data_IF_781923726751
#
_entry.id   IF_781923726751
#
_cell.length_a   1.000
_cell.length_b   1.000
_cell.length_c   1.000
_cell.angle_alpha   90.00
_cell.angle_beta   90.00
_cell.angle_gamma   90.00
#
_symmetry.space_group_name_H-M   'P 1'
#
loop_
_entity.id
_entity.type
_entity.pdbx_description
1 polymer ?
#
# COMPACT_ATOMS: atom_id res chain seq x y z
N UNK A 1 6.23 -15.01 16.47
CA UNK A 1 5.22 -16.27 17.09
C UNK A 1 4.05 -15.49 15.91
N UNK A 2 4.05 -15.90 14.92
CA UNK A 2 2.99 -15.80 13.63
C UNK A 2 1.93 -17.38 13.53
N UNK A 3 2.68 -18.61 13.96
CA UNK A 3 1.92 -19.79 13.73
C UNK A 3 0.60 -20.14 14.59
N UNK A 4 0.50 -19.76 15.74
CA UNK A 4 -0.69 -19.51 16.32
C UNK A 4 -2.07 -19.62 15.62
N UNK A 5 -2.11 -18.22 14.98
CA UNK A 5 -2.90 -17.73 14.64
C UNK A 5 -3.74 -18.63 13.07
N UNK A 6 -2.86 -18.83 12.19
CA UNK A 6 -3.33 -19.75 11.00
C UNK A 6 -3.78 -20.88 11.45
N UNK A 7 -3.39 -21.64 12.35
CA UNK A 7 -4.10 -23.12 12.83
C UNK A 7 -5.80 -22.33 13.17
N UNK A 8 -5.74 -21.54 13.55
CA UNK A 8 -7.05 -21.47 14.55
C UNK A 8 -8.21 -20.65 13.19
N UNK A 9 -7.41 -20.27 12.29
CA UNK A 9 -8.27 -19.65 11.10
C UNK A 9 -8.58 -21.18 10.22
N UNK A 10 -8.39 -22.26 10.45
CA UNK A 10 -8.57 -23.50 9.48
C UNK A 10 -9.68 -24.35 10.66
N UNK A 11 -9.76 -24.25 11.67
CA UNK A 11 -10.90 -24.94 12.40
C UNK A 11 -12.00 -24.50 12.73
N UNK A 12 -11.97 -23.24 11.88
CA UNK A 12 -13.54 -21.66 11.75
C UNK A 12 -13.97 -22.53 10.56
N UNK A 13 -15.68 -22.23 10.61
CA UNK A 13 -16.53 -22.27 9.59
C UNK A 13 -16.34 -21.17 8.39
N UNK A 14 -16.56 -21.16 7.33
CA UNK A 14 -16.34 -20.78 6.62
C UNK A 14 -17.11 -18.69 6.49
N UNK A 15 -18.19 -19.04 7.21
CA UNK A 15 -19.17 -18.16 7.73
C UNK A 15 -18.18 -17.12 8.50
N UNK A 16 -17.64 -17.76 9.88
CA UNK A 16 -16.96 -16.82 10.48
C UNK A 16 -15.63 -16.17 10.30
N UNK A 17 -14.73 -17.35 9.00
CA UNK A 17 -13.68 -16.27 8.34
C UNK A 17 -14.14 -15.02 7.50
N UNK A 18 -14.78 -15.56 7.22
CA UNK A 18 -15.90 -14.08 5.84
C UNK A 18 -16.45 -13.05 7.25
N UNK A 19 -16.89 -12.76 7.78
CA UNK A 19 -17.28 -12.11 9.19
C UNK A 19 -15.68 -11.33 9.92
N UNK A 20 -15.18 -12.63 10.26
CA UNK A 20 -13.48 -11.64 10.93
C UNK A 20 -12.71 -11.20 9.76
N UNK A 21 -12.87 -11.21 8.24
CA UNK A 21 -12.39 -10.20 7.08
C UNK A 21 -13.35 -9.55 6.74
N UNK A 22 -14.62 -9.23 7.00
CA UNK A 22 -14.91 -8.42 6.72
C UNK A 22 -14.77 -7.08 8.01
N UNK A 23 -14.85 -7.38 9.14
CA UNK A 23 -14.36 -6.95 10.34
C UNK A 23 -12.94 -6.13 10.16
N UNK A 24 -11.74 -7.46 9.79
CA UNK A 24 -10.66 -6.53 9.87
C UNK A 24 -10.22 -5.61 8.30
N UNK A 25 -11.54 -5.72 7.19
CA UNK A 25 -11.15 -4.89 6.41
C UNK A 25 -11.84 -3.51 6.82
N UNK A 26 -12.70 -3.50 7.36
CA UNK A 26 -13.83 -2.03 8.18
C UNK A 26 -12.57 -1.54 9.09
N UNK A 27 -11.31 -2.37 9.92
CA UNK A 27 -10.60 -1.79 10.72
C UNK A 27 -9.76 -1.31 9.57
N UNK A 28 -8.79 -2.44 9.14
CA UNK A 28 -7.84 -1.45 7.94
C UNK A 28 -8.52 -0.02 7.71
N UNK A 29 -9.86 0.09 7.14
CA UNK A 29 -10.05 1.91 6.28
C UNK A 29 -10.48 2.10 7.51
N UNK A 30 -10.42 2.11 8.70
CA UNK A 30 -10.25 2.84 9.47
C UNK A 30 -8.51 3.37 10.16
N UNK A 31 -8.02 2.63 10.14
CA UNK A 31 -6.61 2.99 10.26
C UNK A 31 -6.24 3.37 9.33
N UNK A 32 -6.31 3.13 8.34
CA UNK A 32 -5.72 3.78 7.16
C UNK A 32 -6.32 5.41 6.94
N UNK A 33 -7.48 5.97 7.27
CA UNK A 33 -7.37 7.18 7.38
C UNK A 33 -7.10 7.69 8.56
N UNK A 34 -7.06 7.14 9.74
CA UNK A 34 -5.98 7.42 10.91
C UNK A 34 -4.65 7.97 10.05
N UNK A 35 -3.76 6.98 9.53
CA UNK A 35 -3.00 7.28 8.97
C UNK A 35 -2.35 8.74 8.38
N UNK A 36 -3.54 8.82 7.16
CA UNK A 36 -3.46 9.78 6.54
C UNK A 36 -4.05 10.91 6.87
N UNK A 37 -4.26 11.35 8.39
CA UNK A 37 -4.82 12.19 9.25
C UNK A 37 -3.53 12.74 9.66
N UNK A 38 -3.06 11.91 10.14
CA UNK A 38 -1.42 12.19 10.69
C UNK A 38 -0.09 12.41 9.93
N UNK A 39 -0.68 12.07 8.58
CA UNK A 39 0.45 12.78 7.63
C UNK A 39 0.11 13.85 6.62
N UNK A 40 -1.36 13.98 7.07
CA UNK A 40 -1.60 15.44 6.47
C UNK A 40 -0.95 16.85 7.60
N UNK A 41 -1.00 16.06 9.20
CA UNK A 41 -1.04 17.04 10.00
C UNK A 41 0.96 16.82 10.14
N UNK A 42 1.82 16.38 9.70
CA UNK A 42 3.30 15.73 9.72
C UNK A 42 3.44 17.00 8.13
N UNK A 43 2.85 16.84 7.49
CA UNK A 43 2.41 17.28 6.01
C UNK A 43 2.68 19.35 6.41
N UNK A 44 1.15 19.31 6.87
CA UNK A 44 0.89 21.32 7.88
C UNK A 44 2.60 21.49 8.14
N UNK A 45 2.86 20.58 9.19
CA UNK A 45 4.11 20.85 10.69
C UNK A 45 5.48 20.96 9.12
N UNK A 46 6.10 20.25 8.23
CA UNK A 46 7.07 19.99 7.57
C UNK A 46 6.94 22.03 6.70
N UNK A 47 5.37 22.15 6.02
CA UNK A 47 5.59 23.37 5.42
C UNK A 47 5.28 24.49 5.84
N UNK A 48 4.98 24.79 7.40
CA UNK A 48 5.02 26.06 8.31
C UNK A 48 6.69 26.08 8.08
N UNK A 49 7.56 25.00 8.56
CA UNK A 49 8.62 24.79 9.28
C UNK A 49 9.87 25.01 7.82
N UNK A 50 8.86 25.13 6.64
CA UNK A 50 9.93 24.99 5.67
C UNK A 50 11.30 24.41 5.28
N UNK A 51 10.60 22.92 6.18
CA UNK A 51 11.63 21.54 6.34
C UNK A 51 11.24 20.74 5.86
N UNK A 52 11.72 19.54 5.11
CA UNK A 52 12.19 18.36 4.40
C UNK A 52 12.36 17.28 5.10
N UNK A 53 13.10 17.26 6.67
CA UNK A 53 13.27 16.42 7.19
C UNK A 53 12.87 17.05 9.00
N UNK A 54 11.92 16.81 9.38
CA UNK A 54 11.85 16.38 10.90
C UNK A 54 12.00 15.30 12.00
N UNK A 55 12.28 15.02 12.53
CA UNK A 55 13.25 14.61 13.90
C UNK A 55 12.61 14.96 15.00
N UNK A 56 11.83 13.54 15.90
CA UNK A 56 11.87 14.01 17.08
C UNK A 56 12.57 12.82 18.11
N UNK A 57 11.82 12.66 19.32
CA UNK A 57 13.01 11.48 20.13
C UNK A 57 12.65 10.63 19.94
N UNK A 58 12.05 10.04 19.19
CA UNK A 58 12.15 8.34 19.20
C UNK A 58 11.62 7.95 17.60
N UNK A 59 11.24 9.06 16.47
CA UNK A 59 10.66 8.87 15.15
C UNK A 59 11.40 9.58 14.61
N UNK A 60 11.63 9.69 13.54
CA UNK A 60 11.87 10.80 12.10
C UNK A 60 11.50 10.43 10.95
N UNK A 61 10.79 11.20 10.10
CA UNK A 61 10.52 11.65 8.91
C UNK A 61 10.68 12.42 7.26
N UNK A 62 11.11 12.37 6.70
CA UNK A 62 11.63 12.58 5.97
C UNK A 62 11.02 12.92 4.51
N UNK A 63 10.94 13.89 3.38
CA UNK A 63 9.72 13.65 2.74
C UNK A 63 10.39 14.26 1.52
N UNK A 64 10.47 13.40 0.26
CA UNK A 64 11.28 13.21 -0.94
C UNK A 64 10.32 13.73 -2.42
N UNK A 65 10.58 14.57 -3.17
CA UNK A 65 9.77 14.65 -4.48
C UNK A 65 10.56 13.70 -5.39
N UNK A 66 9.87 12.82 -5.63
CA UNK A 66 9.81 11.66 -6.73
C UNK A 66 9.21 11.80 -7.96
N UNK A 67 9.48 12.39 -9.19
CA UNK A 67 9.10 12.90 -10.39
C UNK A 67 9.19 11.34 -11.28
N UNK A 68 7.37 10.88 -11.72
CA UNK A 68 7.36 9.57 -12.01
C UNK A 68 7.27 10.21 -13.79
N UNK A 69 8.04 10.38 -14.64
CA UNK A 69 6.44 10.28 -15.95
C UNK A 69 5.97 8.75 -16.63
N UNK A 70 5.10 9.13 -16.91
CA UNK A 70 4.47 7.44 -16.94
C UNK A 70 3.59 8.48 -18.55
N UNK A 71 3.42 7.36 -19.53
CA UNK A 71 2.80 7.64 -20.93
C UNK A 71 1.24 6.64 -20.72
N UNK A 72 0.67 6.95 -21.06
CA UNK A 72 -0.91 6.32 -21.53
C UNK A 72 -0.88 6.18 -22.93
N UNK A 73 -1.73 4.84 -23.05
CA UNK A 73 -2.27 4.15 -24.15
C UNK A 73 -3.09 5.35 -24.93
N UNK A 74 -3.36 6.45 -24.50
CA UNK A 74 -4.61 7.35 -24.71
C UNK A 74 -3.72 8.14 -25.09
N UNK A 75 -2.99 8.81 -24.50
CA UNK A 75 -1.82 10.23 -24.95
C UNK A 75 -0.80 9.64 -26.02
N UNK A 76 -0.74 8.20 -26.63
CA UNK A 76 0.51 7.86 -27.25
C UNK A 76 -0.07 7.28 -28.86
N UNK A 77 0.65 7.25 -30.00
CA UNK A 77 0.06 7.30 -31.33
C UNK A 77 0.53 5.92 -30.84
N UNK A 78 -0.92 5.19 -31.77
CA UNK A 78 -0.68 3.84 -32.07
C UNK A 78 0.06 3.16 -32.32
N UNK A 79 0.96 3.43 -33.61
CA UNK A 79 2.04 3.46 -34.08
C UNK A 79 3.42 2.91 -33.43
N UNK A 80 3.31 4.24 -32.33
CA UNK A 80 4.83 4.63 -31.58
C UNK A 80 4.40 3.30 -30.34
N UNK A 81 3.36 3.45 -29.78
CA UNK A 81 2.80 2.65 -28.93
C UNK A 81 3.25 1.37 -29.41
N UNK A 82 2.78 0.48 -30.24
CA UNK A 82 3.27 -0.74 -30.67
C UNK A 82 4.44 -0.60 -31.02
N UNK A 83 5.22 0.26 -31.36
CA UNK A 83 6.71 -0.16 -31.94
C UNK A 83 7.86 -0.33 -30.78
N UNK A 84 7.31 0.54 -29.79
CA UNK A 84 8.18 0.48 -28.48
C UNK A 84 7.45 -0.02 -27.59
N UNK A 85 6.52 -0.32 -26.75
CA UNK A 85 5.44 -0.88 -25.82
C UNK A 85 6.21 -1.98 -25.76
N UNK A 86 7.11 -2.59 -24.52
CA UNK A 86 7.26 -3.47 -24.62
C UNK A 86 6.43 -4.58 -23.58
N UNK A 87 5.33 -5.62 -24.25
CA UNK A 87 4.24 -6.27 -23.30
C UNK A 87 5.24 -7.54 -22.75
N UNK A 88 4.93 -6.99 -21.42
CA UNK A 88 6.07 -8.18 -20.44
C UNK A 88 5.02 -8.72 -20.23
N UNK A 89 4.31 -10.27 -19.99
CA UNK A 89 3.47 -11.17 -19.42
C UNK A 89 4.50 -11.40 -18.05
N UNK A 90 3.93 -11.22 -16.84
CA UNK A 90 4.18 -11.55 -15.92
C UNK A 90 3.59 -12.71 -14.94
N UNK A 91 3.84 -13.77 -14.54
CA UNK A 91 3.31 -14.88 -13.83
C UNK A 91 3.11 -13.86 -12.61
N UNK A 92 1.97 -13.69 -12.09
CA UNK A 92 1.65 -13.39 -10.50
C UNK A 92 1.42 -15.01 -9.75
N UNK A 93 2.47 -15.35 -8.74
CA UNK A 93 1.82 -16.44 -8.03
C UNK A 93 1.18 -16.00 -6.68
N UNK A 94 0.49 -16.82 -6.86
CA UNK A 94 -0.65 -16.87 -5.56
C UNK A 94 0.55 -17.64 -4.45
N UNK A 95 -0.11 -16.98 -3.16
CA UNK A 95 0.76 -17.76 -1.83
C UNK A 95 0.58 -19.01 -1.51
N UNK A 96 1.30 -19.93 -1.34
CA UNK A 96 1.43 -21.43 -0.58
C UNK A 96 2.68 -21.00 0.35
N UNK A 97 1.94 -21.59 1.44
CA UNK A 97 3.03 -21.87 2.53
C UNK A 97 3.86 -22.97 2.51
N UNK A 98 4.87 -23.88 3.07
CA UNK A 98 5.14 -25.10 3.11
C UNK A 98 5.59 -25.33 4.24
N UNK A 99 6.71 -24.17 4.79
CA UNK A 99 7.40 -24.37 6.06
C UNK A 99 8.49 -23.52 6.49
#
# INVERSE_FOLDING_TARGET
MFFKDEELIFQMDIDTILQKWDHAKKQKAIYDKECDRYKDAVERYMNKKDKNDVEGDIYSVSRRSNTRQILSKADTPVEIWNRYAKRFTYMSYHLKRTR
#
